data_IF_733269512866
#
_entry.id   IF_733269512866
#
_cell.length_a   1.000
_cell.length_b   1.000
_cell.length_c   1.000
_cell.angle_alpha   90.00
_cell.angle_beta   90.00
_cell.angle_gamma   90.00
#
_symmetry.space_group_name_H-M   'P 1'
#
loop_
_entity.id
_entity.type
_entity.pdbx_description
1 polymer ?
#
# COMPACT_ATOMS: atom_id res chain seq x y z
N UNK A 1 30.10 12.10 -31.95
CA UNK A 1 29.03 11.90 -32.72
C UNK A 1 28.66 10.78 -33.61
N UNK A 2 27.50 10.31 -33.94
CA UNK A 2 26.17 11.36 -33.65
C UNK A 2 25.15 10.18 -33.04
N UNK A 3 24.78 11.12 -31.92
CA UNK A 3 23.36 9.94 -30.99
C UNK A 3 22.02 10.49 -32.18
N UNK A 4 21.68 9.68 -33.43
CA UNK A 4 20.35 9.78 -34.20
C UNK A 4 19.00 9.43 -33.41
N UNK A 5 18.47 10.34 -32.98
CA UNK A 5 17.15 10.23 -32.27
C UNK A 5 16.52 9.84 -33.28
N UNK A 6 15.67 8.51 -34.25
CA UNK A 6 14.87 8.85 -35.41
C UNK A 6 13.51 9.08 -34.36
N UNK A 7 13.45 10.69 -35.28
CA UNK A 7 12.09 11.02 -35.11
C UNK A 7 10.77 10.91 -35.81
N UNK A 8 9.73 9.95 -35.30
CA UNK A 8 8.79 9.86 -35.45
C UNK A 8 8.60 10.36 -36.92
N UNK A 9 7.91 9.61 -37.66
CA UNK A 9 7.80 10.05 -39.24
C UNK A 9 6.44 9.70 -39.15
N UNK A 10 5.81 11.30 -39.16
CA UNK A 10 4.79 11.34 -38.84
C UNK A 10 3.71 11.00 -40.73
N UNK A 11 4.13 10.44 -41.37
CA UNK A 11 2.98 10.66 -41.88
C UNK A 11 2.69 8.66 -42.66
N UNK A 12 2.18 7.77 -41.79
CA UNK A 12 1.23 6.28 -42.11
C UNK A 12 0.07 6.32 -41.39
N UNK A 13 -0.95 7.51 -40.90
CA UNK A 13 -1.50 7.27 -40.60
C UNK A 13 -3.01 7.76 -41.47
N UNK A 14 -2.73 7.06 -42.49
CA UNK A 14 -3.69 6.58 -43.27
C UNK A 14 -3.76 5.21 -44.35
N UNK A 15 -3.92 4.29 -43.80
CA UNK A 15 -5.19 3.19 -44.36
C UNK A 15 -5.73 2.04 -43.29
N UNK A 16 -6.96 2.23 -43.68
CA UNK A 16 -7.61 0.67 -43.23
C UNK A 16 -7.25 -0.23 -41.38
N UNK A 17 -8.36 -0.16 -41.23
CA UNK A 17 -8.91 -0.90 -40.00
C UNK A 17 -7.88 -1.51 -39.03
N UNK A 18 -6.92 -0.66 -38.81
CA UNK A 18 -6.05 -0.77 -36.96
C UNK A 18 -6.70 -0.52 -36.30
N UNK A 19 -7.23 -1.65 -35.33
CA UNK A 19 -7.33 -1.94 -33.86
C UNK A 19 -6.45 -0.50 -33.22
N UNK A 20 -6.84 0.25 -32.93
CA UNK A 20 -5.75 1.42 -31.73
C UNK A 20 -5.25 0.58 -31.07
N UNK A 21 -3.80 0.05 -31.16
CA UNK A 21 -3.26 -1.00 -30.43
C UNK A 21 -1.87 0.41 -29.83
N UNK A 22 -1.49 0.35 -28.82
CA UNK A 22 -0.36 0.89 -28.29
C UNK A 22 0.24 0.22 -28.69
N UNK A 23 1.69 1.72 -29.17
CA UNK A 23 2.82 1.23 -29.95
C UNK A 23 3.66 -0.38 -28.18
N UNK A 24 3.77 -1.04 -29.27
CA UNK A 24 4.08 -2.06 -28.37
C UNK A 24 5.83 -2.28 -27.18
N UNK A 25 6.30 -1.13 -27.40
CA UNK A 25 6.81 -0.55 -26.32
C UNK A 25 6.90 0.23 -25.58
N UNK A 26 6.06 1.04 -25.32
CA UNK A 26 5.12 2.04 -24.69
C UNK A 26 4.26 0.80 -23.57
N UNK A 27 4.03 -0.48 -24.47
CA UNK A 27 3.07 -0.47 -23.31
C UNK A 27 3.43 -1.71 -22.53
N UNK A 28 4.97 -1.88 -22.90
CA UNK A 28 5.72 -2.74 -21.97
C UNK A 28 6.30 -2.10 -21.36
N UNK A 29 6.46 -0.89 -21.22
CA UNK A 29 7.28 -0.21 -20.26
C UNK A 29 6.18 0.30 -19.00
N UNK A 30 5.06 0.96 -19.24
CA UNK A 30 4.02 0.67 -18.47
C UNK A 30 3.27 -0.31 -17.71
N UNK A 31 3.37 -1.61 -18.40
CA UNK A 31 3.16 -2.85 -17.70
C UNK A 31 4.25 -3.37 -16.49
N UNK A 32 5.48 -2.88 -17.09
CA UNK A 32 6.27 -2.83 -15.85
C UNK A 32 6.27 -1.88 -14.86
N UNK A 33 6.04 -0.44 -15.16
CA UNK A 33 6.08 0.00 -14.26
C UNK A 33 4.87 -0.18 -13.43
N UNK A 34 3.37 -0.42 -13.89
CA UNK A 34 2.43 -0.43 -12.94
C UNK A 34 2.54 -1.72 -12.29
N UNK A 35 3.29 -2.66 -12.63
CA UNK A 35 3.76 -3.90 -11.67
C UNK A 35 5.12 -3.57 -10.50
N UNK A 36 5.64 -3.09 -10.15
CA UNK A 36 6.57 -2.23 -9.76
C UNK A 36 5.90 -1.03 -8.66
N UNK A 37 5.20 -0.53 -8.82
CA UNK A 37 3.83 0.29 -8.14
C UNK A 37 3.22 -0.46 -7.44
N UNK A 38 2.59 -1.74 -7.94
CA UNK A 38 1.69 -3.05 -7.10
C UNK A 38 2.76 -3.68 -6.58
N UNK A 39 3.80 -4.27 -6.88
CA UNK A 39 4.81 -4.89 -5.57
C UNK A 39 5.06 -4.01 -4.67
N UNK A 40 5.36 -3.07 -5.15
CA UNK A 40 5.91 -1.79 -3.98
C UNK A 40 4.69 -1.70 -3.17
N UNK A 41 3.45 -1.18 -3.13
CA UNK A 41 2.45 -1.53 -2.45
C UNK A 41 1.81 -2.53 -1.65
N UNK A 42 1.82 -3.90 -2.01
CA UNK A 42 1.65 -5.11 -1.49
C UNK A 42 3.09 -5.23 -0.16
N UNK A 43 4.50 -5.31 -0.48
CA UNK A 43 5.79 -4.94 0.32
C UNK A 43 5.55 -4.18 1.31
N UNK A 44 5.20 -2.29 1.04
CA UNK A 44 5.09 -2.03 2.01
C UNK A 44 3.90 -1.91 3.02
N UNK A 45 2.73 -2.39 3.05
CA UNK A 45 1.50 -2.49 3.66
C UNK A 45 2.26 -3.73 4.76
N UNK A 46 2.67 -4.90 4.17
CA UNK A 46 2.86 -5.95 4.92
C UNK A 46 4.40 -5.52 6.03
N UNK A 47 5.44 -4.34 5.52
CA UNK A 47 6.26 -4.12 6.41
C UNK A 47 5.47 -3.30 7.38
N UNK A 48 4.85 -2.64 7.22
CA UNK A 48 3.89 -1.81 8.07
C UNK A 48 3.00 -2.73 9.24
N UNK A 49 2.37 -3.44 8.82
CA UNK A 49 2.20 -4.51 9.41
C UNK A 49 2.65 -5.35 10.63
N UNK A 50 4.08 -5.82 9.95
CA UNK A 50 4.98 -6.33 10.85
C UNK A 50 5.87 -5.71 12.26
N UNK A 51 6.30 -4.09 11.34
CA UNK A 51 6.38 -3.26 12.42
C UNK A 51 5.48 -2.90 13.37
N UNK A 52 4.03 -2.99 13.10
CA UNK A 52 3.28 -2.31 14.25
C UNK A 52 2.91 -3.76 15.12
N UNK A 53 3.23 -4.97 14.84
CA UNK A 53 3.14 -5.94 15.47
C UNK A 53 4.58 -6.20 16.43
N UNK A 54 6.10 -5.56 16.11
CA UNK A 54 7.08 -5.78 17.22
C UNK A 54 7.12 -4.23 17.95
N UNK A 55 6.45 -3.31 17.68
CA UNK A 55 6.29 -2.11 18.34
C UNK A 55 4.93 -2.76 19.91
N UNK A 56 3.65 -3.46 19.32
CA UNK A 56 3.06 -3.36 20.37
C UNK A 56 3.33 -4.74 20.73
N UNK A 57 3.72 -6.05 20.20
CA UNK A 57 3.54 -7.21 20.56
C UNK A 57 4.91 -7.81 21.33
N UNK A 58 5.89 -7.04 20.89
CA UNK A 58 7.44 -7.35 21.73
C UNK A 58 8.46 -5.88 22.21
N UNK A 59 7.10 -4.80 21.72
CA UNK A 59 7.69 -3.50 22.56
C UNK A 59 9.16 -2.91 22.17
N UNK A 60 9.32 -3.38 21.30
CA UNK A 60 10.56 -2.92 20.32
C UNK A 60 9.93 -1.89 19.48
N UNK A 61 10.29 -0.64 20.26
CA UNK A 61 10.45 0.53 19.19
C UNK A 61 11.64 0.94 18.76
N UNK A 62 11.50 0.24 17.51
CA UNK A 62 12.28 0.90 16.38
C UNK A 62 12.06 2.43 16.21
N UNK A 63 13.32 3.05 16.33
CA UNK A 63 13.27 4.34 16.08
C UNK A 63 13.37 4.79 14.23
N UNK A 64 12.07 4.39 14.16
CA UNK A 64 11.41 4.90 12.65
C UNK A 64 11.66 6.43 12.60
N UNK A 65 12.22 6.60 11.67
CA UNK A 65 12.89 8.11 10.97
C UNK A 65 14.13 7.64 10.60
N UNK A 66 15.32 7.58 11.36
CA UNK A 66 17.08 7.13 11.08
C UNK A 66 16.88 5.68 10.57
N UNK A 67 16.40 5.03 10.71
CA UNK A 67 16.58 3.60 10.21
C UNK A 67 15.51 2.98 9.37
N UNK A 68 14.77 4.27 8.76
CA UNK A 68 13.34 3.31 7.92
C UNK A 68 13.90 3.57 6.64
N UNK A 69 15.32 3.94 6.06
CA UNK A 69 16.37 3.16 4.74
C UNK A 69 16.38 1.48 5.02
N UNK A 70 16.69 1.27 6.16
CA UNK A 70 17.09 -0.11 5.94
C UNK A 70 15.64 -1.08 5.71
N UNK A 71 14.54 -0.35 5.86
CA UNK A 71 13.13 -1.51 5.53
C UNK A 71 12.88 -0.75 4.07
N UNK A 72 13.19 0.55 3.44
CA UNK A 72 12.55 1.01 2.06
C UNK A 72 13.53 0.43 1.76
N UNK A 73 14.92 0.34 1.52
CA UNK A 73 15.85 -0.49 0.28
C UNK A 73 15.85 -1.92 0.19
N UNK A 74 15.53 -3.00 1.25
CA UNK A 74 15.42 -4.12 0.77
C UNK A 74 13.37 -4.37 -0.37
N UNK A 75 12.63 -2.98 -0.31
CA UNK A 75 11.44 -3.29 -0.68
C UNK A 75 11.82 -2.86 -1.67
N UNK A 76 12.19 -1.82 -1.75
CA UNK A 76 12.14 -1.01 -3.29
C UNK A 76 13.08 -2.02 -4.45
N UNK A 77 14.02 -2.91 -3.95
CA UNK A 77 15.14 -3.77 -4.11
C UNK A 77 14.14 -5.03 -4.56
N UNK A 78 13.65 -5.24 -4.12
CA UNK A 78 12.60 -7.01 -4.57
C UNK A 78 11.72 -6.24 -5.40
N UNK A 79 10.83 -5.01 -5.36
CA UNK A 79 9.62 -4.57 -6.08
C UNK A 79 10.16 -3.81 -7.53
N UNK A 80 11.80 -4.12 -7.47
CA UNK A 80 11.94 -3.68 -8.94
C UNK A 80 12.87 -4.92 -9.45
N UNK A 81 13.93 -5.61 -8.97
CA UNK A 81 14.30 -7.07 -9.62
C UNK A 81 12.74 -8.00 -9.97
N UNK A 82 11.87 -8.10 -9.54
CA UNK A 82 10.92 -8.94 -10.18
C UNK A 82 10.61 -9.09 -11.50
N UNK A 83 10.22 -7.46 -11.11
CA UNK A 83 9.52 -7.29 -12.92
C UNK A 83 10.50 -7.10 -13.90
N UNK A 84 11.70 -6.32 -13.70
CA UNK A 84 13.20 -6.20 -14.50
C UNK A 84 13.52 -8.11 -14.63
N UNK A 85 13.16 -8.63 -13.87
CA UNK A 85 13.79 -10.02 -14.08
C UNK A 85 12.96 -10.57 -15.34
N UNK A 86 12.03 -10.36 -15.76
CA UNK A 86 10.27 -10.79 -16.51
C UNK A 86 10.50 -10.09 -17.59
N UNK A 87 11.10 -9.00 -18.34
CA UNK A 87 10.50 -7.92 -18.74
C UNK A 87 9.75 -8.57 -20.10
N UNK A 88 10.16 -9.40 -20.59
CA UNK A 88 9.53 -10.16 -21.99
C UNK A 88 8.33 -11.05 -21.54
N UNK A 89 7.82 -10.93 -20.29
CA UNK A 89 6.14 -11.32 -20.17
C UNK A 89 5.36 -10.20 -19.58
N UNK A 90 5.83 -8.91 -20.03
CA UNK A 90 4.80 -7.59 -20.31
C UNK A 90 4.57 -7.50 -21.83
N UNK A 91 3.44 -6.80 -22.49
CA UNK A 91 3.43 -6.07 -23.84
C UNK A 91 1.91 -5.76 -24.25
N UNK A 92 1.19 -5.68 -24.82
CA UNK A 92 -0.12 -5.45 -25.03
C UNK A 92 -1.12 -6.67 -24.90
N UNK A 93 -1.70 -6.42 -24.33
CA UNK A 93 -3.60 -7.39 -23.86
C UNK A 93 -4.74 -6.73 -24.86
N UNK A 94 -4.42 -6.62 -26.07
CA UNK A 94 -5.82 -5.69 -27.10
C UNK A 94 -5.85 -4.21 -26.39
N UNK A 95 -6.57 -4.09 -25.50
CA UNK A 95 -7.10 -2.57 -24.73
C UNK A 95 -6.30 -2.11 -24.11
N UNK A 96 -5.56 -2.98 -23.23
CA UNK A 96 -4.76 -2.89 -22.14
C UNK A 96 -3.52 -3.25 -22.05
N UNK A 97 -2.31 -3.00 -21.20
CA UNK A 97 -1.05 -3.28 -21.44
C UNK A 97 -0.75 -4.28 -19.98
N UNK A 98 -0.14 -4.82 -19.56
CA UNK A 98 0.21 -5.70 -18.79
C UNK A 98 1.07 -6.88 -19.07
N UNK A 99 0.65 -8.17 -18.24
CA UNK A 99 1.32 -9.48 -18.44
C UNK A 99 0.88 -10.29 -19.57
N UNK A 100 1.52 -10.81 -20.60
CA UNK A 100 1.12 -11.28 -21.68
C UNK A 100 0.64 -12.51 -21.10
N UNK A 101 -0.46 -13.51 -22.20
CA UNK A 101 -1.13 -14.25 -21.95
C UNK A 101 0.13 -15.64 -22.27
N UNK A 102 0.04 -16.63 -21.22
CA UNK A 102 1.35 -17.48 -21.17
C UNK A 102 2.34 -16.98 -20.11
N UNK A 103 3.17 -16.18 -19.82
CA UNK A 103 3.49 -16.04 -18.72
C UNK A 103 3.03 -16.04 -17.91
N UNK A 104 2.74 -16.79 -17.16
CA UNK A 104 1.55 -17.52 -15.94
C UNK A 104 2.32 -16.98 -14.44
N UNK A 105 4.18 -17.01 -14.55
CA UNK A 105 4.47 -17.29 -13.35
C UNK A 105 4.46 -15.34 -12.55
N UNK A 106 4.86 -14.88 -13.31
CA UNK A 106 4.49 -13.37 -12.87
C UNK A 106 3.16 -13.05 -12.15
N UNK A 107 2.23 -13.65 -12.56
CA UNK A 107 1.08 -13.51 -11.78
C UNK A 107 0.66 -13.81 -10.95
N UNK A 108 1.10 -15.19 -10.84
CA UNK A 108 1.02 -16.54 -9.90
C UNK A 108 2.01 -15.86 -8.64
N UNK A 109 3.31 -15.58 -8.84
CA UNK A 109 3.53 -14.93 -8.14
C UNK A 109 3.09 -13.73 -6.99
N UNK A 110 2.36 -12.70 -8.11
CA UNK A 110 2.13 -11.58 -7.50
C UNK A 110 0.78 -11.96 -6.77
N UNK A 111 0.18 -13.24 -7.24
CA UNK A 111 -1.28 -13.41 -6.35
C UNK A 111 -0.80 -14.44 -4.73
N UNK A 112 0.41 -15.38 -5.11
CA UNK A 112 0.94 -15.77 -3.61
C UNK A 112 1.38 -14.64 -2.81
N UNK A 113 2.52 -13.68 -3.31
CA UNK A 113 2.47 -11.98 -2.64
C UNK A 113 1.78 -11.75 -1.46
N UNK A 114 0.22 -11.23 -2.36
CA UNK A 114 -1.12 -11.16 -2.16
C UNK A 114 -1.32 -12.12 -0.87
N UNK A 115 -1.73 -13.14 -0.90
CA UNK A 115 -1.97 -14.10 0.02
C UNK A 115 -1.13 -14.13 1.19
N UNK A 116 0.26 -14.33 0.59
CA UNK A 116 1.18 -14.46 2.13
C UNK A 116 1.10 -13.29 3.04
N UNK A 117 0.49 -11.66 2.28
CA UNK A 117 0.72 -10.45 3.08
C UNK A 117 -0.70 -10.24 4.04
N UNK A 118 -1.86 -10.81 3.27
CA UNK A 118 -2.94 -11.30 3.70
C UNK A 118 -3.05 -11.88 5.30
N UNK A 119 -2.23 -12.85 5.22
CA UNK A 119 -2.26 -14.09 6.22
C UNK A 119 -1.22 -13.82 7.51
N UNK A 120 -0.24 -13.03 7.07
CA UNK A 120 1.00 -11.74 7.74
C UNK A 120 0.07 -10.96 8.64
N UNK A 121 -1.07 -10.23 7.72
CA UNK A 121 -1.62 -9.29 8.42
C UNK A 121 -2.70 -10.08 9.35
N UNK A 122 -3.33 -10.83 8.86
CA UNK A 122 -4.06 -11.27 10.13
C UNK A 122 -3.90 -12.06 11.26
N UNK A 123 -2.43 -12.53 10.72
CA UNK A 123 -1.38 -13.02 12.35
C UNK A 123 -1.42 -12.11 13.44
N UNK A 124 -0.25 -11.25 12.53
CA UNK A 124 -0.46 -10.04 13.17
C UNK A 124 -1.15 -9.14 14.40
N UNK A 125 -2.40 -9.21 13.15
CA UNK A 125 -3.84 -8.70 13.75
C UNK A 125 -4.19 -9.28 15.09
N UNK A 126 -4.60 -10.65 15.07
CA UNK A 126 -5.04 -11.48 15.97
C UNK A 126 -4.01 -11.29 17.56
N UNK A 127 -3.00 -11.65 17.46
CA UNK A 127 -1.53 -11.08 18.32
C UNK A 127 -2.22 -9.90 18.90
N UNK A 128 -1.64 -8.76 18.21
CA UNK A 128 -1.89 -7.26 18.70
C UNK A 128 -2.98 -7.52 19.39
N UNK A 129 -4.35 -7.86 19.07
CA UNK A 129 -5.52 -7.80 19.74
C UNK A 129 -5.70 -8.61 21.01
N UNK A 130 -4.95 -9.81 20.72
CA UNK A 130 -4.97 -10.61 22.21
C UNK A 130 -4.05 -10.00 23.33
N UNK A 131 -2.95 -9.70 22.80
CA UNK A 131 -2.29 -8.31 23.78
C UNK A 131 -2.96 -7.38 24.54
N UNK A 132 -3.81 -7.21 24.01
CA UNK A 132 -4.32 -6.11 24.22
C UNK A 132 -5.26 -5.69 25.38
N UNK A 133 -6.36 -7.21 24.87
CA UNK A 133 -6.79 -7.95 25.67
C UNK A 133 -6.40 -8.42 27.18
N UNK A 134 -5.63 -9.07 27.13
CA UNK A 134 -5.05 -10.09 28.20
C UNK A 134 -4.21 -8.84 29.28
N UNK A 135 -4.05 -7.87 28.69
CA UNK A 135 -3.49 -6.05 29.35
C UNK A 135 -4.72 -5.50 30.12
N UNK A 136 -6.22 -5.28 29.34
CA UNK A 136 -7.30 -4.87 30.06
C UNK A 136 -7.85 -5.80 30.94
N UNK A 137 -7.82 -7.09 31.22
CA UNK A 137 -8.42 -8.45 32.09
C UNK A 137 -7.02 -7.93 33.45
N UNK A 138 -6.17 -7.74 33.09
CA UNK A 138 -5.15 -8.02 34.12
C UNK A 138 -5.17 -6.28 34.84
N UNK A 139 -4.79 -5.72 34.25
CA UNK A 139 -5.06 -4.25 34.92
C UNK A 139 -6.70 -3.78 35.62
N UNK A 140 -7.65 -4.76 35.31
CA UNK A 140 -8.99 -3.67 35.92
C UNK A 140 -8.64 -3.36 37.67
N UNK A 141 -7.10 -3.11 38.31
CA UNK A 141 -7.18 -2.88 39.43
C UNK A 141 -6.02 -1.71 39.34
N UNK A 142 -4.81 -1.36 38.65
CA UNK A 142 -4.12 -0.42 39.04
C UNK A 142 -4.13 0.51 37.57
N UNK A 143 -4.28 2.29 38.23
CA UNK A 143 -4.24 3.14 37.40
C UNK A 143 -4.07 3.79 35.81
N UNK A 144 -5.02 4.79 36.28
CA UNK A 144 -4.95 6.02 34.97
C UNK A 144 -4.15 6.29 34.22
N UNK A 145 -2.90 6.11 34.30
CA UNK A 145 -1.77 6.39 33.61
C UNK A 145 -1.33 4.99 32.47
N UNK A 146 -1.51 4.34 33.21
CA UNK A 146 -1.24 2.82 32.19
C UNK A 146 -1.95 2.62 31.17
N UNK A 147 -3.45 2.80 31.97
CA UNK A 147 -4.87 3.16 30.61
C UNK A 147 -4.54 4.03 29.60
N UNK A 148 -3.78 5.00 29.91
CA UNK A 148 -3.40 6.30 28.78
C UNK A 148 -2.68 5.79 27.99
N UNK A 149 -1.64 5.04 28.21
CA UNK A 149 -0.52 4.46 27.37
C UNK A 149 -1.09 3.48 26.24
N UNK A 150 -2.09 2.45 27.03
CA UNK A 150 -2.52 1.62 25.89
C UNK A 150 -3.85 1.50 25.46
N UNK A 151 -4.45 2.93 25.56
CA UNK A 151 -5.32 3.35 25.17
C UNK A 151 -4.73 4.49 23.23
N UNK A 152 -3.37 5.19 23.61
CA UNK A 152 -2.60 5.85 22.67
C UNK A 152 -1.74 4.63 21.87
N UNK A 153 -1.39 3.50 22.10
CA UNK A 153 -1.54 2.24 21.51
C UNK A 153 -2.68 1.80 20.48
N UNK A 154 -3.51 1.76 21.15
CA UNK A 154 -4.66 1.31 20.82
C UNK A 154 -5.44 2.11 19.36
N UNK A 155 -5.37 3.36 20.21
CA UNK A 155 -6.04 4.26 18.42
C UNK A 155 -4.57 3.98 17.68
N UNK A 156 -3.14 4.22 17.56
CA UNK A 156 -2.44 3.95 16.44
C UNK A 156 -2.62 2.87 15.96
N UNK A 157 -2.99 1.74 16.47
CA UNK A 157 -3.16 0.50 15.89
C UNK A 157 -4.87 0.53 15.04
N UNK A 158 -5.53 1.36 15.82
CA UNK A 158 -6.80 1.23 14.92
C UNK A 158 -6.73 2.21 13.43
N UNK A 159 -5.72 3.44 13.60
CA UNK A 159 -5.64 4.11 12.66
C UNK A 159 -4.44 2.95 11.24
N UNK A 160 -3.60 2.64 11.72
CA UNK A 160 -2.65 1.30 11.18
C UNK A 160 -4.05 0.07 10.08
N UNK A 161 -5.09 -0.25 10.87
CA UNK A 161 -6.10 -1.20 10.78
C UNK A 161 -6.62 -0.52 9.35
N UNK A 162 -7.44 0.62 9.77
CA UNK A 162 -7.81 1.47 8.82
C UNK A 162 -6.93 1.67 7.31
N UNK A 163 -5.84 1.49 7.19
CA UNK A 163 -4.72 1.25 6.37
C UNK A 163 -5.05 0.15 5.49
N UNK A 164 -4.68 -1.10 6.38
CA UNK A 164 -5.19 -2.71 6.13
C UNK A 164 -6.36 -2.53 5.77
N UNK A 165 -7.45 -2.42 5.92
CA UNK A 165 -9.06 -2.14 5.56
C UNK A 165 -8.94 -1.83 3.96
N UNK A 166 -8.71 -0.95 3.39
CA UNK A 166 -7.95 -0.17 2.55
C UNK A 166 -7.48 -1.03 1.35
N UNK A 167 -6.07 -1.66 1.74
CA UNK A 167 -5.65 -2.82 1.03
C UNK A 167 -6.31 -3.99 0.92
N UNK A 168 -7.24 -4.29 1.86
CA UNK A 168 -7.81 -5.60 1.27
C UNK A 168 -9.12 -5.71 0.62
N UNK A 169 -10.20 -4.10 0.52
CA UNK A 169 -11.02 -3.75 -0.51
C UNK A 169 -10.03 -3.87 -1.86
N UNK A 170 -9.08 -3.06 -1.62
CA UNK A 170 -8.47 -3.05 -2.93
C UNK A 170 -7.77 -3.90 -3.38
N UNK A 171 -7.46 -5.43 -3.01
CA UNK A 171 -6.50 -6.27 -3.60
C UNK A 171 -7.77 -7.86 -3.57
N UNK A 172 -9.15 -7.58 -3.37
CA UNK A 172 -9.60 -8.65 -3.58
C UNK A 172 -10.25 -8.15 -4.91
N UNK A 173 -10.68 -7.39 -5.44
CA UNK A 173 -11.11 -7.51 -6.87
C UNK A 173 -9.53 -7.94 -7.89
N UNK A 174 -8.38 -7.74 -7.40
CA UNK A 174 -7.81 -7.89 -8.33
C UNK A 174 -7.14 -9.33 -8.47
N UNK A 175 -7.07 -10.43 -7.25
CA UNK A 175 -6.87 -11.84 -6.81
C UNK A 175 -8.50 -12.12 -7.78
N UNK A 176 -9.44 -11.62 -7.87
CA UNK A 176 -10.84 -12.09 -8.59
C UNK A 176 -10.26 -12.05 -10.07
N UNK A 177 -9.96 -11.06 -10.01
CA UNK A 177 -9.17 -10.59 -11.94
C UNK A 177 -8.48 -11.27 -12.30
N UNK A 178 -7.35 -11.73 -11.51
CA UNK A 178 -6.02 -12.41 -11.62
C UNK A 178 -6.61 -14.37 -11.76
N UNK A 179 -7.61 -14.27 -11.09
CA UNK A 179 -8.04 -16.08 -11.31
C UNK A 179 -8.82 -16.08 -12.69
N UNK A 180 -9.62 -15.23 -12.33
CA UNK A 180 -10.64 -14.79 -13.92
C UNK A 180 -9.54 -15.30 -15.49
N UNK A 181 -8.21 -14.53 -15.41
CA UNK A 181 -7.68 -14.51 -16.39
C UNK A 181 -6.58 -15.74 -16.12
N UNK A 182 -6.60 -16.65 -15.19
CA UNK A 182 -6.02 -18.16 -14.82
C UNK A 182 -7.01 -19.02 -15.83
N UNK A 183 -8.66 -18.77 -15.72
CA UNK A 183 -9.36 -19.79 -16.39
C UNK A 183 -9.55 -19.37 -17.16
N UNK A 184 -9.05 -18.27 -18.16
CA UNK A 184 -8.91 -18.14 -19.21
C UNK A 184 -10.71 -16.97 -19.82
N UNK A 185 -11.31 -17.18 -18.73
CA UNK A 185 -11.95 -16.04 -18.58
C UNK A 185 -11.74 -14.56 -19.24
N UNK A 186 -11.86 -14.11 -20.36
CA UNK A 186 -12.25 -12.38 -20.69
C UNK A 186 -12.74 -11.68 -20.78
N UNK A 187 -13.28 -10.49 -19.79
CA UNK A 187 -13.97 -9.59 -20.27
C UNK A 187 -13.11 -8.63 -20.18
N UNK A 188 -13.44 -7.56 -20.88
CA UNK A 188 -12.98 -5.87 -21.40
C UNK A 188 -13.32 -5.20 -20.16
N UNK A 189 -14.45 -5.68 -19.26
CA UNK A 189 -15.09 -4.73 -17.85
C UNK A 189 -14.18 -4.91 -17.24
N UNK A 190 -13.72 -6.07 -16.55
CA UNK A 190 -12.49 -6.41 -16.03
C UNK A 190 -10.76 -5.49 -16.16
N UNK A 191 -10.61 -5.06 -17.83
CA UNK A 191 -9.26 -4.71 -18.05
C UNK A 191 -9.10 -3.17 -18.04
N UNK A 192 -10.74 -2.81 -17.28
CA UNK A 192 -10.96 -1.31 -16.63
C UNK A 192 -10.75 -1.22 -15.79
N UNK A 193 -11.46 -1.96 -15.01
CA UNK A 193 -11.89 -2.34 -13.39
C UNK A 193 -10.77 -1.85 -13.24
N UNK A 194 -9.32 -2.70 -13.56
CA UNK A 194 -8.26 -3.19 -12.36
C UNK A 194 -7.54 -1.44 -12.06
N UNK A 195 -7.35 -1.09 -13.48
CA UNK A 195 -6.56 0.10 -12.91
C UNK A 195 -7.76 1.33 -12.33
N UNK A 196 -8.99 1.46 -11.88
CA UNK A 196 -9.77 1.96 -11.33
C UNK A 196 -9.50 1.84 -9.64
N UNK A 197 -9.72 0.48 -9.29
CA UNK A 197 -9.82 -0.52 -8.17
C UNK A 197 -8.11 0.14 -7.47
N UNK A 198 -7.51 0.16 -8.51
CA UNK A 198 -5.59 0.45 -8.11
C UNK A 198 -5.61 1.87 -7.58
N UNK A 199 -6.29 2.64 -8.84
CA UNK A 199 -6.28 4.31 -8.15
C UNK A 199 -6.68 4.57 -6.93
N UNK A 200 -8.36 4.28 -6.64
CA UNK A 200 -8.99 3.89 -5.32
C UNK A 200 -8.62 4.23 -5.00
N UNK A 201 -7.41 2.69 -4.78
CA UNK A 201 -6.77 2.23 -3.42
C UNK A 201 -5.77 3.07 -3.01
N UNK A 202 -5.04 4.10 -4.41
CA UNK A 202 -4.20 5.31 -3.87
C UNK A 202 -4.68 6.47 -3.15
N UNK A 203 -5.68 6.59 -3.36
CA UNK A 203 -6.65 7.43 -3.00
C UNK A 203 -7.04 7.42 -1.12
N UNK A 204 -7.30 6.43 -1.09
CA UNK A 204 -7.79 5.94 -0.01
C UNK A 204 -7.06 6.11 0.99
N UNK A 205 -5.12 5.57 0.70
CA UNK A 205 -4.53 6.10 1.54
C UNK A 205 -4.21 7.55 2.18
N UNK A 206 -4.67 7.96 0.58
CA UNK A 206 -4.22 9.49 1.33
C UNK A 206 -5.46 10.43 1.90
N UNK A 207 -6.40 10.03 1.53
CA UNK A 207 -7.74 10.18 2.66
C UNK A 207 -7.38 9.64 4.31
N UNK A 208 -7.18 8.72 4.08
CA UNK A 208 -6.70 7.90 5.85
C UNK A 208 -5.50 8.58 6.34
N UNK A 209 -4.43 8.98 5.33
CA UNK A 209 -3.16 9.63 5.95
C UNK A 209 -3.85 11.17 6.70
N UNK A 210 -4.75 12.11 5.39
CA UNK A 210 -5.08 13.17 5.85
C UNK A 210 -6.27 13.18 7.43
N UNK A 211 -7.13 12.08 7.91
CA UNK A 211 -7.98 11.54 8.14
C UNK A 211 -6.59 11.82 10.04
N UNK A 212 -5.47 10.95 9.49
CA UNK A 212 -5.12 10.25 10.62
C UNK A 212 -3.92 11.64 10.78
N UNK A 213 -3.72 12.67 9.96
CA UNK A 213 -2.18 13.40 10.13
C UNK A 213 -2.85 14.57 10.24
N UNK A 214 -3.28 14.87 9.01
CA UNK A 214 -3.64 16.21 7.98
C UNK A 214 -5.00 16.61 8.80
N UNK A 215 -5.50 17.06 9.98
CA UNK A 215 -6.58 18.24 10.28
C UNK A 215 -5.85 18.48 11.90
N UNK A 216 -4.95 18.05 12.31
CA UNK A 216 -4.28 18.20 13.70
C UNK A 216 -3.90 20.11 14.01
N UNK A 217 -4.23 20.88 12.99
CA UNK A 217 -4.05 22.45 13.93
C UNK A 217 -5.21 22.42 14.79
N UNK A 218 -4.53 21.31 15.84
CA UNK A 218 -5.27 22.10 17.22
C UNK A 218 -4.55 23.33 17.28
N UNK A 219 -5.62 24.40 17.24
CA UNK A 219 -5.44 25.44 17.68
C UNK A 219 -4.81 25.80 18.79
N UNK A 220 -3.48 26.38 18.67
CA UNK A 220 -3.15 26.97 19.80
C UNK A 220 -4.42 27.92 20.65
N UNK A 221 -5.33 27.32 21.57
CA UNK A 221 -5.49 28.72 22.60
C UNK A 221 -5.93 27.67 23.94
N UNK A 222 -5.16 26.71 24.53
CA UNK A 222 -5.66 26.60 26.18
C UNK A 222 -4.40 26.64 26.90
N UNK A 223 -3.09 27.28 26.62
CA UNK A 223 -2.00 27.50 27.44
C UNK A 223 -1.91 28.65 27.74
N UNK A 224 -2.62 29.25 27.47
CA UNK A 224 -2.59 30.93 27.79
C UNK A 224 -3.45 31.15 28.63
N UNK A 225 -4.39 30.08 29.44
CA UNK A 225 -5.43 30.65 30.31
C UNK A 225 -4.87 29.95 31.79
N UNK A 226 -3.38 29.62 32.15
CA UNK A 226 -2.99 29.29 33.47
C UNK A 226 -1.98 30.10 33.97
N UNK A 227 -1.18 31.38 33.18
CA UNK A 227 -0.56 32.41 33.65
C UNK A 227 -1.38 33.54 34.73
N UNK A 228 -2.57 33.67 34.16
CA UNK A 228 -2.96 34.88 34.43
C UNK A 228 -4.36 34.90 36.06
N UNK A 229 -4.32 33.59 36.44
CA UNK A 229 -5.55 33.54 37.13
C UNK A 229 -4.67 33.10 38.87
N UNK A 230 -3.88 32.83 38.47
CA UNK A 230 -2.80 31.92 39.95
C UNK A 230 -2.00 32.50 40.67
N UNK A 231 -1.71 33.86 40.78
CA UNK A 231 -1.13 34.42 41.82
C UNK A 231 -1.55 35.98 42.28
N UNK A 232 -3.07 36.16 42.09
CA UNK A 232 -3.45 36.95 42.98
C UNK A 232 -4.18 36.93 44.33
N UNK A 233 -3.60 36.45 44.99
CA UNK A 233 -4.63 35.89 46.28
C UNK A 233 -3.13 35.76 47.28
N UNK A 234 -2.80 36.57 48.35
CA UNK A 234 -2.14 36.41 49.34
C UNK A 234 -1.89 37.87 50.26
N UNK A 235 -2.94 38.09 50.90
CA UNK A 235 -2.89 39.24 51.80
C UNK A 235 -2.15 38.73 53.11
#
# INVERSE_FOLDING_TARGET
>A
MEFSYAASKRTEFINKNEIISWPFLLCEILGIFFTIFILLNILLVAAISIVTWLRVVQERHLALGKYDYKIWLPIIFISLIIPLSSVNAYGSRNYSCGTKVGYNNVAMLVIVLIFTTLTTIMFCYAHVMKVIRNVKDDNSSITDSFNKLTDIERRTFKKVLTYILVFILQYIPIIIYDICIFLKVRHLVFDAIIPAVISFGGIGNVIQYLYNEGLSDDNTSNYRLESNEGSQQSH
#
